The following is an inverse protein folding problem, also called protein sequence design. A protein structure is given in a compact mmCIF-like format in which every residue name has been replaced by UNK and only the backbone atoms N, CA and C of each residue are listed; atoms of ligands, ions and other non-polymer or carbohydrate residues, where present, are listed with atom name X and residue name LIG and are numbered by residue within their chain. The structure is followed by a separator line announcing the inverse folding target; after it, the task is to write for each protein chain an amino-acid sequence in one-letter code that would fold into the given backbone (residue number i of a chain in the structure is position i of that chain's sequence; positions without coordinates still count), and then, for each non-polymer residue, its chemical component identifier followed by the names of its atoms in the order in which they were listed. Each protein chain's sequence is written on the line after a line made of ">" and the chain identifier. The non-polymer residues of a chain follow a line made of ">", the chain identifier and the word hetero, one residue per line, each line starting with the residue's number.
data_IF_259430810885
#
_entry.id   IF_259430810885
#
_cell.length_a   1.000
_cell.length_b   1.000
_cell.length_c   1.000
_cell.angle_alpha   90.00
_cell.angle_beta   90.00
_cell.angle_gamma   90.00
#
_symmetry.space_group_name_H-M   'P 1'
#
loop_
_entity.id
_entity.type
_entity.pdbx_description
1 polymer ?
#
# COMPACT_ATOMS: atom_id res chain seq x y z
N UNK A 1 -25.74 28.06 -10.50
CA UNK A 1 -23.93 27.68 -11.12
C UNK A 1 -23.97 26.42 -11.25
N UNK A 2 -23.51 25.72 -12.07
CA UNK A 2 -23.19 24.41 -12.49
C UNK A 2 -21.74 24.25 -11.66
N UNK A 3 -22.13 23.13 -10.91
CA UNK A 3 -20.39 22.61 -10.35
C UNK A 3 -19.77 22.27 -11.34
N UNK A 4 -18.66 23.20 -11.36
CA UNK A 4 -17.42 22.90 -12.33
C UNK A 4 -16.76 21.71 -11.82
N UNK A 5 -16.82 20.92 -10.86
CA UNK A 5 -16.70 19.62 -10.43
C UNK A 5 -17.17 18.44 -11.77
N UNK A 6 -18.53 18.56 -11.68
CA UNK A 6 -19.51 17.96 -12.66
C UNK A 6 -19.26 18.31 -14.32
N UNK A 7 -18.80 19.36 -14.50
CA UNK A 7 -18.69 19.72 -15.60
C UNK A 7 -16.92 19.08 -16.10
N UNK A 8 -16.24 19.23 -15.59
CA UNK A 8 -14.90 18.59 -15.16
C UNK A 8 -14.88 16.75 -15.76
N UNK A 9 -15.80 16.24 -14.79
CA UNK A 9 -15.89 14.75 -14.98
C UNK A 9 -16.70 14.47 -16.08
N UNK A 10 -17.38 15.02 -16.61
CA UNK A 10 -17.78 14.83 -17.81
C UNK A 10 -17.29 15.53 -18.80
N UNK A 11 -16.59 16.27 -18.94
CA UNK A 11 -15.36 16.57 -20.25
C UNK A 11 -14.22 15.62 -20.03
N UNK A 12 -14.48 14.48 -18.66
CA UNK A 12 -13.07 13.44 -18.88
C UNK A 12 -13.84 12.04 -19.60
N UNK A 13 -15.00 11.87 -19.01
CA UNK A 13 -15.40 10.95 -19.47
C UNK A 13 -15.88 10.91 -21.44
N UNK A 14 -16.25 12.20 -21.96
CA UNK A 14 -15.92 12.69 -23.03
C UNK A 14 -14.78 11.88 -23.54
N UNK A 15 -13.66 12.91 -22.99
CA UNK A 15 -12.32 12.99 -24.06
C UNK A 15 -11.94 11.27 -23.57
N UNK A 16 -12.31 10.63 -22.78
CA UNK A 16 -11.82 8.92 -22.83
C UNK A 16 -12.86 7.99 -23.96
N UNK A 17 -13.66 8.41 -24.32
CA UNK A 17 -14.78 8.45 -25.37
C UNK A 17 -14.37 8.60 -26.64
N UNK A 18 -13.54 9.67 -26.61
CA UNK A 18 -12.81 10.13 -27.97
C UNK A 18 -11.65 9.42 -28.28
N UNK A 19 -10.76 9.33 -27.23
CA UNK A 19 -9.64 8.58 -27.25
C UNK A 19 -9.67 7.03 -28.16
N UNK A 20 -10.73 6.34 -27.01
CA UNK A 20 -11.13 4.64 -27.59
C UNK A 20 -11.48 4.75 -28.83
N UNK A 21 -12.36 5.99 -29.74
CA UNK A 21 -12.53 5.77 -31.01
C UNK A 21 -11.82 6.45 -31.38
N UNK A 22 -10.63 7.24 -31.37
CA UNK A 22 -10.09 7.44 -32.62
C UNK A 22 -8.42 7.24 -32.65
N UNK A 23 -7.93 7.13 -30.80
CA UNK A 23 -6.59 6.58 -30.83
C UNK A 23 -5.88 5.34 -30.86
N UNK A 24 -4.71 5.06 -32.14
CA UNK A 24 -5.24 3.70 -32.38
C UNK A 24 -4.45 2.62 -31.16
N UNK A 25 -4.00 3.43 -29.85
CA UNK A 25 -2.98 2.72 -28.69
C UNK A 25 -4.16 2.85 -27.76
N UNK A 26 -5.31 3.89 -27.26
CA UNK A 26 -5.97 3.38 -26.76
C UNK A 26 -6.89 2.53 -27.21
N UNK A 27 -7.51 2.44 -28.84
CA UNK A 27 -8.16 0.80 -28.73
C UNK A 27 -7.85 -0.25 -28.58
N UNK A 28 -6.89 -0.37 -28.38
CA UNK A 28 -6.03 -1.99 -27.94
C UNK A 28 -6.04 -2.22 -27.01
N UNK A 29 -6.08 -1.13 -25.88
CA UNK A 29 -6.31 -1.46 -24.51
C UNK A 29 -7.08 -2.55 -23.75
N UNK A 30 -6.67 -3.58 -23.14
CA UNK A 30 -7.54 -4.44 -22.16
C UNK A 30 -7.34 -4.14 -21.23
N UNK A 31 -8.48 -4.85 -20.06
CA UNK A 31 -8.30 -4.97 -18.87
C UNK A 31 -6.44 -5.44 -18.16
N UNK A 32 -5.98 -6.70 -18.95
CA UNK A 32 -4.99 -6.83 -18.48
C UNK A 32 -4.01 -6.54 -19.67
N UNK A 33 -3.95 -5.30 -20.55
CA UNK A 33 -2.92 -4.54 -20.56
C UNK A 33 -2.35 -3.47 -19.84
N UNK A 34 -3.60 -2.89 -19.11
CA UNK A 34 -3.27 -1.61 -17.92
C UNK A 34 -3.21 -2.11 -16.66
N UNK A 35 -3.53 -3.23 -16.53
CA UNK A 35 -2.92 -3.86 -14.87
C UNK A 35 -1.37 -3.65 -14.64
N UNK A 36 -0.64 -3.45 -15.14
CA UNK A 36 0.87 -3.35 -15.39
C UNK A 36 0.97 -1.39 -14.82
N UNK A 37 0.28 -0.88 -15.77
CA UNK A 37 0.75 0.96 -15.49
C UNK A 37 -0.38 0.73 -14.11
N UNK A 38 -1.53 0.50 -13.85
CA UNK A 38 -2.45 0.91 -12.53
C UNK A 38 -1.93 0.60 -11.56
N UNK A 39 -1.03 -0.56 -11.55
CA UNK A 39 -0.04 -0.63 -9.82
C UNK A 39 0.93 0.23 -10.29
N UNK A 40 2.11 0.90 -11.13
CA UNK A 40 2.81 1.58 -11.91
C UNK A 40 2.41 2.96 -10.75
N UNK A 41 1.18 4.02 -11.06
CA UNK A 41 1.02 4.42 -10.61
C UNK A 41 0.05 4.70 -8.83
N UNK A 42 -0.02 3.86 -8.63
CA UNK A 42 -0.58 3.02 -7.38
C UNK A 42 0.90 3.48 -6.19
N UNK A 43 1.78 3.02 -7.30
CA UNK A 43 3.34 3.29 -6.33
C UNK A 43 4.18 4.51 -6.47
N UNK A 44 3.82 5.60 -7.78
CA UNK A 44 3.79 6.77 -7.99
C UNK A 44 3.25 7.70 -6.92
N UNK A 45 1.98 7.41 -6.72
CA UNK A 45 1.23 8.34 -5.32
C UNK A 45 1.84 7.83 -4.07
N UNK A 46 2.23 6.74 -3.71
CA UNK A 46 2.63 6.55 -2.59
C UNK A 46 3.76 7.31 -2.54
N UNK A 47 4.77 6.98 -3.37
CA UNK A 47 6.04 7.88 -3.76
C UNK A 47 5.96 9.61 -3.22
N UNK A 48 4.83 10.07 -4.09
CA UNK A 48 4.40 11.51 -3.86
C UNK A 48 3.90 12.04 -2.78
N UNK A 49 3.02 11.15 -2.04
CA UNK A 49 2.54 10.97 -0.93
C UNK A 49 3.68 10.93 0.38
N UNK A 50 4.89 9.89 0.12
CA UNK A 50 5.67 9.64 1.08
C UNK A 50 6.91 11.23 1.29
N UNK A 51 6.76 11.81 0.31
CA UNK A 51 7.42 13.37 -0.15
C UNK A 51 6.85 14.20 -0.14
N UNK A 52 6.00 14.37 0.00
CA UNK A 52 4.80 15.48 0.62
C UNK A 52 4.52 16.70 -1.13
N UNK A 53 4.89 15.57 -1.76
CA UNK A 53 4.52 16.46 -3.17
C UNK A 53 3.25 16.75 -3.32
N UNK A 54 2.88 17.42 -3.28
CA UNK A 54 1.13 18.41 -3.78
C UNK A 54 0.88 18.05 -5.17
N UNK A 55 2.14 18.26 -6.09
CA UNK A 55 1.66 18.62 -7.39
C UNK A 55 1.89 16.89 -7.58
N UNK A 56 2.67 16.52 -7.54
CA UNK A 56 2.81 15.17 -7.60
C UNK A 56 1.96 14.05 -7.41
N UNK A 57 0.77 14.27 -6.08
CA UNK A 57 0.00 13.69 -5.61
C UNK A 57 -1.10 14.17 -6.45
N UNK A 58 -1.35 15.33 -7.17
CA UNK A 58 -2.49 15.70 -7.82
C UNK A 58 -2.21 14.69 -9.05
N UNK A 59 -1.16 14.87 -9.75
CA UNK A 59 -0.99 14.16 -10.67
C UNK A 59 -0.97 12.66 -11.13
N UNK A 60 -0.18 12.22 -9.57
CA UNK A 60 -0.84 10.69 -9.69
C UNK A 60 -2.44 10.02 -9.38
N UNK A 61 -3.10 11.13 -8.53
CA UNK A 61 -4.37 10.96 -8.23
C UNK A 61 -5.37 10.84 -10.04
N UNK A 62 -5.06 11.97 -10.67
CA UNK A 62 -5.24 11.92 -12.47
C UNK A 62 -5.02 10.82 -13.22
N UNK A 63 -3.93 10.25 -12.92
CA UNK A 63 -3.52 8.62 -13.68
C UNK A 63 -4.22 7.69 -12.86
N UNK A 64 -4.52 7.51 -11.84
CA UNK A 64 -5.35 6.35 -11.53
C UNK A 64 -6.88 7.01 -11.65
N UNK A 65 -7.35 8.00 -11.82
CA UNK A 65 -8.20 8.65 -12.22
C UNK A 65 -8.98 8.25 -13.79
N UNK A 66 -7.68 8.28 -14.45
CA UNK A 66 -7.82 7.62 -16.15
C UNK A 66 -8.13 6.62 -15.66
N UNK A 67 -7.24 5.62 -15.24
CA UNK A 67 -7.67 4.25 -14.92
C UNK A 67 -9.19 3.83 -14.68
N UNK A 68 -9.16 4.63 -13.54
CA UNK A 68 -10.81 4.35 -13.30
C UNK A 68 -11.75 4.33 -14.37
N UNK A 69 -11.64 5.78 -14.84
CA UNK A 69 -11.89 5.62 -16.29
C UNK A 69 -12.34 4.93 -17.63
N UNK A 70 -11.06 4.90 -17.88
CA UNK A 70 -10.38 3.39 -19.00
C UNK A 70 -11.07 2.15 -18.56
N UNK A 71 -10.79 1.26 -17.38
CA UNK A 71 -12.13 0.58 -17.11
C UNK A 71 -13.38 0.63 -16.91
N UNK A 72 -13.37 1.53 -16.94
CA UNK A 72 -15.42 1.73 -16.85
C UNK A 72 -15.82 2.05 -18.00
N UNK A 73 -15.34 1.94 -19.50
CA UNK A 73 -15.20 2.45 -20.53
C UNK A 73 -14.85 1.13 -20.65
N UNK A 74 -14.59 0.45 -20.68
CA UNK A 74 -13.96 -1.52 -21.32
C UNK A 74 -14.94 -1.79 -20.85
N UNK A 75 -15.90 -1.67 -19.13
CA UNK A 75 -16.89 -2.22 -18.93
C UNK A 75 -17.83 -2.34 -19.28
N UNK A 76 -18.40 -0.74 -20.52
CA UNK A 76 -19.17 -0.62 -21.00
C UNK A 76 -19.14 -1.04 -22.68
N UNK A 77 -17.99 -0.95 -23.15
CA UNK A 77 -17.97 -1.82 -24.15
C UNK A 77 -18.59 -3.52 -24.28
N UNK A 78 -18.01 -4.31 -22.63
CA UNK A 78 -18.20 -5.37 -22.66
C UNK A 78 -20.16 -5.44 -22.16
N UNK A 79 -20.74 -4.59 -21.83
CA UNK A 79 -22.01 -4.17 -21.63
C UNK A 79 -22.51 -5.04 -19.96
N UNK A 80 -21.15 -4.51 -19.56
CA UNK A 80 -21.14 -4.80 -18.07
C UNK A 80 -21.23 -4.30 -17.06
N UNK A 81 -20.95 -2.82 -16.70
CA UNK A 81 -20.70 -1.54 -16.21
C UNK A 81 -20.46 -0.77 -16.77
N UNK A 82 -20.93 0.75 -16.46
CA UNK A 82 -20.24 1.82 -16.80
C UNK A 82 -19.46 2.51 -15.34
N UNK A 83 -19.43 3.45 -15.67
CA UNK A 83 -18.62 4.85 -14.81
C UNK A 83 -19.61 4.81 -13.88
N UNK A 84 -21.06 5.49 -14.24
CA UNK A 84 -21.99 5.80 -13.48
C UNK A 84 -22.30 4.31 -12.50
N UNK A 85 -22.40 3.34 -13.00
CA UNK A 85 -22.07 2.14 -12.16
C UNK A 85 -21.43 2.31 -11.06
N UNK A 86 -20.28 2.13 -11.59
CA UNK A 86 -18.68 2.17 -10.70
C UNK A 86 -19.00 3.39 -9.35
N UNK A 87 -19.54 4.52 -9.68
CA UNK A 87 -19.54 5.52 -8.27
C UNK A 87 -20.83 5.39 -7.75
N UNK A 88 -21.93 5.02 -8.25
CA UNK A 88 -23.21 4.36 -7.95
C UNK A 88 -23.01 3.35 -6.60
N UNK A 89 -22.13 2.16 -6.88
CA UNK A 89 -22.27 1.04 -6.19
C UNK A 89 -20.80 1.89 -4.86
N UNK A 90 -19.62 2.94 -5.35
CA UNK A 90 -19.39 3.41 -4.41
C UNK A 90 -20.01 4.34 -3.10
N UNK A 91 -20.86 5.10 -3.59
CA UNK A 91 -21.57 6.04 -2.97
C UNK A 91 -22.56 4.49 -2.53
N UNK A 92 -23.41 4.03 -2.59
CA UNK A 92 -23.65 2.83 -1.54
C UNK A 92 -22.99 1.88 -0.45
N UNK A 93 -22.01 1.64 -0.96
CA UNK A 93 -21.00 1.22 -0.28
C UNK A 93 -20.67 1.94 1.37
N UNK A 94 -20.38 3.55 0.65
CA UNK A 94 -19.74 4.03 1.42
C UNK A 94 -21.25 4.46 2.85
N UNK A 95 -22.08 4.96 2.15
CA UNK A 95 -23.19 4.90 2.99
C UNK A 95 -23.96 3.75 3.91
N UNK A 96 -23.72 3.06 3.21
CA UNK A 96 -24.11 1.21 4.20
C UNK A 96 -22.63 1.31 5.24
N UNK A 97 -21.01 1.85 4.81
CA UNK A 97 -20.40 1.43 5.81
C UNK A 97 -20.19 2.42 6.82
N UNK A 98 -20.63 3.84 6.99
CA UNK A 98 -21.24 4.84 7.67
C UNK A 98 -22.63 5.12 7.94
N UNK A 99 -22.87 4.35 9.13
CA UNK A 99 -24.40 4.99 9.70
C UNK A 99 -24.56 5.39 10.78
N UNK A 100 -23.33 5.77 11.02
CA UNK A 100 -23.07 7.02 12.37
C UNK A 100 -23.20 8.34 11.65
N UNK A 101 -23.18 8.41 9.66
CA UNK A 101 -23.07 9.61 9.53
C UNK A 101 -24.68 9.68 8.39
N UNK A 102 -24.90 8.34 8.22
CA UNK A 102 -26.47 8.32 6.98
C UNK A 102 -27.53 7.59 8.00
N UNK A 103 -27.46 7.44 9.08
CA UNK A 103 -28.17 6.27 9.96
C UNK A 103 -28.19 6.94 11.07
N UNK A 104 -28.98 5.65 12.17
CA UNK A 104 -29.37 5.69 13.92
C UNK A 104 -28.20 5.39 14.67
N UNK A 105 -26.65 5.30 13.86
CA UNK A 105 -26.26 4.45 15.07
C UNK A 105 -25.29 6.01 15.53
N UNK A 106 -25.16 5.70 16.70
CA UNK A 106 -23.80 7.02 17.02
C UNK A 106 -22.77 5.81 17.27
N UNK A 107 -21.58 6.60 17.03
CA UNK A 107 -19.77 6.33 17.02
C UNK A 107 -19.24 7.81 16.90
N UNK A 108 -18.48 7.41 18.52
CA UNK A 108 -17.81 9.02 18.60
C UNK A 108 -16.10 9.25 18.21
N UNK A 109 -15.69 8.07 18.44
CA UNK A 109 -14.46 7.48 18.12
C UNK A 109 -14.06 7.07 16.81
N UNK A 110 -13.13 7.30 16.84
CA UNK A 110 -12.33 6.75 15.36
C UNK A 110 -12.24 5.01 15.70
N UNK A 111 -11.95 4.42 16.59
CA UNK A 111 -11.87 2.76 16.87
C UNK A 111 -13.65 2.30 16.95
N UNK A 112 -14.12 2.99 16.86
CA UNK A 112 -15.74 2.46 17.46
C UNK A 112 -16.00 2.37 15.85
N UNK A 113 -16.01 3.64 15.17
CA UNK A 113 -15.84 3.24 13.73
C UNK A 113 -15.14 2.01 13.09
N UNK A 114 -14.06 1.99 13.14
CA UNK A 114 -13.36 1.13 12.69
C UNK A 114 -14.14 -0.12 12.89
N UNK A 115 -14.26 -0.65 14.12
CA UNK A 115 -14.70 -1.86 15.05
C UNK A 115 -16.38 -2.20 14.28
N UNK A 116 -17.17 -0.71 13.73
CA UNK A 116 -18.84 -0.88 13.26
C UNK A 116 -18.58 -1.60 11.85
N UNK A 117 -17.05 -0.82 11.11
CA UNK A 117 -16.46 -0.85 9.25
C UNK A 117 -16.32 -2.36 9.14
N UNK A 118 -15.78 -3.08 10.28
CA UNK A 118 -14.73 -4.56 10.20
C UNK A 118 -16.53 -5.15 10.49
N UNK A 119 -17.20 -5.36 11.14
CA UNK A 119 -18.08 -6.16 11.63
C UNK A 119 -19.41 -6.02 10.74
N UNK A 120 -19.51 -4.81 9.78
CA UNK A 120 -20.01 -4.37 8.51
C UNK A 120 -19.36 -5.29 7.44
N UNK A 121 -18.40 -5.52 7.13
CA UNK A 121 -17.66 -6.10 6.10
C UNK A 121 -17.75 -7.36 6.37
N UNK A 122 -17.63 -7.91 7.33
CA UNK A 122 -17.93 -9.26 7.87
C UNK A 122 -19.34 -9.70 7.52
N UNK A 123 -20.39 -9.43 8.08
CA UNK A 123 -21.77 -9.15 7.69
C UNK A 123 -22.23 -9.47 6.13
N UNK A 124 -21.66 -8.70 5.37
CA UNK A 124 -21.95 -8.56 3.99
C UNK A 124 -21.08 -9.81 2.99
N UNK A 125 -19.72 -10.23 3.67
CA UNK A 125 -19.07 -11.08 2.85
C UNK A 125 -19.50 -12.61 2.93
N UNK A 126 -19.96 -13.02 2.07
CA UNK A 126 -20.45 -14.37 1.94
C UNK A 126 -19.29 -15.02 2.46
N UNK A 127 -20.21 -16.50 3.84
CA UNK A 127 -19.71 -17.13 4.46
C UNK A 127 -18.52 -18.17 3.63
N UNK A 128 -19.06 -18.03 2.48
CA UNK A 128 -17.43 -19.24 1.68
C UNK A 128 -15.74 -18.65 1.69
N UNK A 129 -15.61 -17.77 1.84
CA UNK A 129 -14.16 -17.51 1.91
C UNK A 129 -13.25 -17.12 3.75
N UNK A 130 -14.02 -17.11 4.26
CA UNK A 130 -13.38 -17.41 5.85
C UNK A 130 -12.91 -15.71 5.99
N UNK A 131 -12.82 -15.39 7.05
CA UNK A 131 -12.35 -14.12 7.72
C UNK A 131 -10.38 -13.52 6.64
N UNK A 132 -9.98 -14.08 6.51
CA UNK A 132 -8.52 -14.21 5.72
C UNK A 132 -8.92 -14.19 3.74
N UNK A 133 -9.95 -14.22 3.62
CA UNK A 133 -10.47 -14.74 2.36
C UNK A 133 -10.58 -13.24 1.47
N UNK A 134 -10.59 -12.40 2.11
CA UNK A 134 -10.68 -11.61 1.47
C UNK A 134 -9.39 -10.60 1.19
N UNK A 135 -7.58 -11.31 1.63
CA UNK A 135 -6.75 -10.48 1.24
C UNK A 135 -6.45 -10.39 -0.12
N UNK A 136 -6.16 -9.63 -1.23
CA UNK A 136 -5.67 -10.08 -2.35
C UNK A 136 -4.94 -11.02 -2.71
N UNK A 137 -4.62 -11.80 -3.24
CA UNK A 137 -3.60 -12.50 -3.29
C UNK A 137 -2.16 -12.00 -3.97
N UNK A 138 -2.52 -11.29 -4.86
CA UNK A 138 -1.09 -10.46 -5.05
C UNK A 138 -0.68 -8.86 -4.76
N UNK A 139 -0.96 -8.99 -3.20
CA UNK A 139 -0.29 -7.66 -2.41
C UNK A 139 1.02 -8.41 -2.33
N UNK A 140 1.93 -7.11 -2.07
CA UNK A 140 3.47 -7.42 -1.50
C UNK A 140 3.44 -7.55 -0.08
N UNK A 141 3.95 -8.73 0.19
CA UNK A 141 4.32 -9.43 1.08
C UNK A 141 4.01 -8.77 2.53
N UNK A 142 4.54 -7.43 3.00
CA UNK A 142 4.48 -7.31 4.33
C UNK A 142 2.97 -6.22 4.04
N UNK A 143 2.65 -5.41 3.28
CA UNK A 143 1.20 -5.04 2.84
C UNK A 143 0.02 -6.29 3.23
N UNK A 144 0.67 -7.45 3.05
CA UNK A 144 -0.57 -8.45 2.98
C UNK A 144 -0.46 -8.75 4.60
N UNK A 145 0.62 -8.91 5.29
CA UNK A 145 0.92 -9.59 6.81
C UNK A 145 0.39 -8.58 7.21
N UNK A 146 0.53 -7.30 7.45
CA UNK A 146 -0.56 -6.20 7.78
C UNK A 146 -1.80 -6.16 8.01
N UNK A 147 -2.35 -6.22 6.44
CA UNK A 147 -3.83 -6.56 5.90
C UNK A 147 -4.23 -7.82 7.11
N UNK A 148 -3.36 -8.97 7.02
CA UNK A 148 -3.93 -10.20 7.47
C UNK A 148 -3.92 -9.92 8.96
N UNK A 149 -3.04 -9.26 9.80
CA UNK A 149 -3.11 -8.93 11.16
C UNK A 149 -4.58 -8.45 11.79
N UNK A 150 -4.72 -6.87 10.92
CA UNK A 150 -5.81 -6.46 10.83
C UNK A 150 -7.48 -7.57 11.25
N UNK A 151 -7.26 -8.21 10.22
CA UNK A 151 -8.84 -8.79 10.06
C UNK A 151 -8.54 -9.87 10.96
N UNK A 152 -7.57 -10.66 11.42
CA UNK A 152 -6.96 -11.44 12.69
C UNK A 152 -7.78 -10.66 13.65
N UNK A 153 -7.58 -9.66 14.20
CA UNK A 153 -7.88 -8.52 15.51
C UNK A 153 -9.25 -8.44 14.94
N UNK A 154 -9.77 -8.43 14.10
CA UNK A 154 -11.50 -7.65 13.75
C UNK A 154 -11.85 -9.11 14.20
N UNK A 155 -11.12 -10.32 13.97
CA UNK A 155 -11.86 -11.32 14.41
C UNK A 155 -11.98 -12.03 16.14
N UNK A 156 -11.52 -10.70 16.66
CA UNK A 156 -10.97 -11.13 17.99
C UNK A 156 -9.53 -12.23 18.40
N UNK A 157 -8.87 -12.47 17.73
CA UNK A 157 -7.90 -12.63 17.20
C UNK A 157 -6.56 -11.70 17.82
N UNK A 158 -6.50 -11.19 18.29
CA UNK A 158 -5.14 -10.43 18.87
C UNK A 158 -4.70 -10.47 20.13
N UNK A 159 -3.47 -9.14 20.34
CA UNK A 159 -3.16 -9.40 21.84
C UNK A 159 -4.10 -8.40 22.65
N UNK A 160 -3.80 -8.78 24.19
CA UNK A 160 -4.54 -7.87 24.46
C UNK A 160 -3.82 -6.75 24.99
N UNK A 161 -2.02 -6.82 25.22
CA UNK A 161 -1.36 -5.72 25.39
C UNK A 161 -0.65 -5.73 24.15
N UNK A 162 -0.52 -4.44 23.51
CA UNK A 162 0.28 -3.91 22.46
C UNK A 162 1.29 -4.71 22.75
N UNK A 163 2.17 -4.45 24.20
CA UNK A 163 3.65 -4.62 24.45
C UNK A 163 3.65 -6.11 24.47
N UNK A 164 2.88 -7.11 24.71
CA UNK A 164 2.79 -8.62 24.73
C UNK A 164 3.63 -8.94 23.22
N UNK A 165 3.60 -8.36 22.14
CA UNK A 165 3.92 -8.56 20.62
C UNK A 165 5.30 -8.46 21.32
N UNK A 166 5.90 -7.81 21.50
CA UNK A 166 7.49 -8.12 22.20
C UNK A 166 8.02 -9.14 22.31
N UNK A 167 7.26 -9.77 23.01
CA UNK A 167 7.92 -11.33 23.36
C UNK A 167 7.68 -12.50 22.46
N UNK A 168 6.91 -11.92 21.61
CA UNK A 168 6.94 -12.90 19.80
C UNK A 168 7.92 -12.31 19.10
N UNK A 169 8.46 -11.26 19.07
CA UNK A 169 9.13 -10.88 18.15
C UNK A 169 10.52 -11.33 18.64
N UNK A 170 10.81 -11.61 20.11
CA UNK A 170 12.19 -11.94 20.72
C UNK A 170 11.99 -13.41 20.76
N UNK A 171 11.24 -14.25 20.34
CA UNK A 171 11.02 -15.66 20.20
C UNK A 171 11.71 -15.80 19.52
N UNK A 172 10.60 -15.87 18.22
CA UNK A 172 10.98 -15.40 16.78
C UNK A 172 12.57 -14.88 16.17
N UNK A 173 13.11 -14.29 16.63
CA UNK A 173 14.33 -13.95 16.50
C UNK A 173 15.37 -14.80 17.41
N UNK A 174 14.78 -15.41 18.19
CA UNK A 174 15.66 -16.65 18.83
C UNK A 174 15.66 -17.67 18.17
N UNK A 175 14.65 -18.17 17.35
CA UNK A 175 14.81 -19.40 16.45
C UNK A 175 15.39 -19.31 15.37
N UNK A 176 15.01 -18.11 14.72
CA UNK A 176 16.30 -17.59 13.35
C UNK A 176 17.89 -17.72 14.20
N UNK A 177 17.87 -17.06 15.46
CA UNK A 177 19.39 -17.46 15.92
C UNK A 177 19.39 -19.18 16.18
N UNK A 178 18.44 -19.96 16.50
CA UNK A 178 19.21 -21.31 16.44
C UNK A 178 19.03 -22.16 15.25
N UNK A 179 17.94 -21.66 14.24
CA UNK A 179 18.40 -22.55 13.00
C UNK A 179 19.26 -21.50 12.06
N UNK A 180 20.01 -20.65 12.33
CA UNK A 180 21.48 -20.54 11.96
C UNK A 180 22.81 -21.52 12.21
N UNK A 181 22.37 -22.20 13.31
CA UNK A 181 23.15 -22.88 13.43
C UNK A 181 23.22 -24.68 12.88
N UNK A 182 22.06 -24.68 12.88
CA UNK A 182 21.57 -26.15 12.23
C UNK A 182 21.66 -26.00 10.77
N UNK A 183 21.80 -24.99 10.01
CA UNK A 183 22.68 -25.41 9.08
C UNK A 183 21.43 -25.50 7.81
N UNK A 184 19.99 -25.80 8.03
CA UNK A 184 18.88 -25.66 7.41
C UNK A 184 18.33 -24.30 6.36
N UNK A 185 18.49 -24.39 5.46
CA UNK A 185 18.06 -23.00 4.61
C UNK A 185 17.03 -22.77 4.46
N UNK A 186 16.49 -23.85 4.92
CA UNK A 186 14.76 -24.02 4.24
C UNK A 186 14.06 -23.21 5.66
N UNK A 187 14.17 -24.29 6.43
CA UNK A 187 13.99 -23.66 7.67
C UNK A 187 14.25 -21.82 8.45
N UNK A 188 15.88 -21.82 8.24
CA UNK A 188 15.63 -20.85 8.15
C UNK A 188 15.07 -19.21 7.66
N UNK A 189 14.71 -19.95 6.49
CA UNK A 189 13.75 -18.75 5.46
C UNK A 189 12.22 -18.43 6.22
N UNK A 190 12.05 -19.78 7.04
CA UNK A 190 10.94 -20.13 7.06
C UNK A 190 11.23 -19.02 8.40
N UNK A 191 11.77 -19.21 9.55
CA UNK A 191 12.37 -18.57 10.58
C UNK A 191 12.00 -17.29 10.18
N UNK A 192 12.46 -16.56 9.62
CA UNK A 192 12.81 -15.18 9.05
C UNK A 192 11.82 -14.60 8.54
N UNK A 193 10.70 -15.30 7.97
CA UNK A 193 9.59 -14.90 7.60
C UNK A 193 8.78 -14.92 8.50
N UNK A 194 8.40 -15.58 10.01
CA UNK A 194 8.23 -15.40 10.97
C UNK A 194 8.43 -14.44 11.67
N UNK A 195 9.45 -13.99 11.99
CA UNK A 195 10.27 -12.70 12.50
C UNK A 195 9.30 -11.36 12.04
N UNK A 196 10.07 -11.35 10.60
CA UNK A 196 9.18 -10.13 9.81
C UNK A 196 7.92 -10.33 9.29
N UNK A 197 6.82 -11.34 9.68
CA UNK A 197 5.55 -11.13 10.54
C UNK A 197 5.24 -10.51 11.68
N UNK A 198 6.05 -11.15 12.50
CA UNK A 198 6.08 -11.02 13.81
C UNK A 198 6.36 -9.10 14.28
N UNK A 199 7.22 -8.70 13.45
CA UNK A 199 7.87 -7.51 13.38
C UNK A 199 6.61 -6.34 12.70
N UNK A 200 6.04 -7.15 11.27
CA UNK A 200 5.00 -6.22 11.05
C UNK A 200 3.64 -6.10 11.78
N UNK A 201 3.63 -7.40 12.70
CA UNK A 201 2.26 -7.14 14.06
C UNK A 201 2.54 -5.99 14.71
N UNK A 202 3.75 -6.17 15.47
CA UNK A 202 4.48 -4.86 16.49
C UNK A 202 4.17 -3.14 15.58
N UNK A 203 4.55 -3.17 14.28
CA UNK A 203 4.06 -2.26 13.34
C UNK A 203 2.46 -1.69 13.38
N UNK A 204 1.84 -2.19 13.36
CA UNK A 204 0.44 -2.56 13.08
C UNK A 204 -0.18 -1.93 14.90
N UNK A 205 0.36 -3.27 15.64
CA UNK A 205 -0.06 -2.48 17.60
C UNK A 205 0.39 -1.28 17.91
N UNK A 206 1.15 -0.62 17.09
CA UNK A 206 1.47 1.30 17.25
C UNK A 206 1.30 1.59 16.63
N UNK A 207 0.18 1.35 15.57
CA UNK A 207 -0.37 2.63 14.67
C UNK A 207 0.82 2.27 13.59
N UNK A 208 1.75 1.54 13.43
CA UNK A 208 2.75 2.38 12.20
C UNK A 208 2.75 1.31 10.78
N UNK A 209 2.47 1.93 10.02
CA UNK A 209 2.85 1.44 8.34
C UNK A 209 3.93 1.32 8.50
N UNK A 210 4.09 -0.27 8.48
CA UNK A 210 5.25 -0.93 7.95
C UNK A 210 6.14 -0.82 6.42
N UNK A 211 5.25 -0.85 5.28
CA UNK A 211 5.56 -0.43 3.91
C UNK A 211 6.08 0.76 4.19
N UNK A 212 5.15 1.76 4.50
CA UNK A 212 5.74 3.22 4.36
C UNK A 212 7.39 3.76 5.30
N UNK A 213 7.18 2.56 6.58
CA UNK A 213 8.37 2.54 8.02
C UNK A 213 9.71 2.49 6.89
N UNK A 214 9.30 1.60 6.12
CA UNK A 214 10.90 0.91 5.52
C UNK A 214 11.24 1.50 4.43
N UNK A 215 10.16 2.12 3.46
CA UNK A 215 10.42 3.15 2.28
C UNK A 215 11.49 3.98 2.61
N UNK A 216 10.38 5.13 3.44
CA UNK A 216 11.50 6.12 4.49
C UNK A 216 12.62 5.79 4.83
N UNK A 217 12.96 4.38 5.20
CA UNK A 217 14.53 4.06 5.51
C UNK A 217 15.26 3.72 4.04
N UNK A 218 14.77 2.97 3.51
CA UNK A 218 15.26 2.79 1.61
C UNK A 218 15.78 4.31 1.35
N UNK A 219 14.98 5.48 0.68
CA UNK A 219 15.09 7.25 1.03
C UNK A 219 16.39 7.51 1.08
N UNK A 220 16.22 7.39 2.79
CA UNK A 220 17.36 7.73 3.83
C UNK A 220 19.09 7.07 3.54
N UNK A 221 18.32 5.55 3.03
CA UNK A 221 19.59 4.67 2.82
C UNK A 221 20.63 5.70 1.15
N UNK A 222 19.31 5.76 0.46
CA UNK A 222 19.64 5.79 -0.76
C UNK A 222 20.58 7.23 -1.02
N UNK A 223 19.65 8.20 -0.05
CA UNK A 223 20.52 9.50 -0.14
C UNK A 223 21.83 9.96 0.38
N UNK A 224 21.91 9.06 1.54
CA UNK A 224 23.43 8.48 2.19
C UNK A 224 24.40 8.37 1.24
N UNK A 225 24.15 7.00 0.59
CA UNK A 225 24.85 6.22 -0.33
C UNK A 225 25.10 7.19 -1.67
N UNK A 226 24.28 7.76 -2.17
CA UNK A 226 24.39 9.28 -3.23
C UNK A 226 25.63 9.51 -2.80
N UNK A 227 25.41 10.40 -1.33
CA UNK A 227 26.22 11.71 -0.71
C UNK A 227 27.80 10.75 -0.80
N UNK A 228 27.70 9.53 -0.23
CA UNK A 228 29.36 8.60 -0.15
C UNK A 228 29.50 8.77 -1.63
N UNK A 229 29.16 8.48 -2.63
CA UNK A 229 29.79 8.41 -3.84
C UNK A 229 30.15 9.91 -4.44
N UNK A 230 29.53 10.76 -4.24
CA UNK A 230 29.61 11.96 -4.52
C UNK A 230 30.71 12.16 -4.21
N UNK A 231 31.11 12.25 -3.01
CA UNK A 231 32.14 12.49 -2.07
C UNK A 231 33.26 11.83 -2.60
N UNK A 232 33.60 10.47 -2.43
CA UNK A 232 34.36 9.49 -3.12
C UNK A 232 34.91 10.00 -4.51
N UNK A 233 33.91 10.27 -5.15
CA UNK A 233 33.67 11.00 -6.52
C UNK A 233 34.80 12.53 -6.63
N UNK A 234 34.59 12.92 -5.73
CA UNK A 234 35.21 14.41 -5.85
C UNK A 234 36.45 14.10 -5.27
N UNK A 235 36.85 13.31 -4.65
CA UNK A 235 38.30 12.63 -4.12
C UNK A 235 39.29 12.20 -4.98
N UNK A 236 38.42 11.41 -6.13
CA UNK A 236 39.00 10.85 -7.37
C UNK A 236 39.17 9.49 -6.86
N UNK A 237 38.05 9.09 -6.35
CA UNK A 237 37.91 7.34 -6.19
C UNK A 237 36.78 7.18 -6.28
N UNK A 238 36.67 5.38 -6.55
CA UNK A 238 34.82 5.13 -6.71
C UNK A 238 35.07 4.53 -5.36
N UNK A 239 33.91 4.37 -4.40
CA UNK A 239 33.80 3.61 -3.31
C UNK A 239 34.66 2.11 -3.07
N UNK A 240 34.61 1.17 -4.36
CA UNK A 240 35.02 -0.15 -5.14
C UNK A 240 36.52 -0.19 -4.14
N UNK A 241 37.43 1.26 -4.58
CA UNK A 241 38.59 1.51 -3.93
C UNK A 241 38.80 2.41 -2.53
N UNK A 242 37.69 1.97 -1.56
CA UNK A 242 38.08 2.83 -0.76
C UNK A 242 37.96 1.82 0.74
N UNK A 243 38.61 1.78 1.72
CA UNK A 243 38.41 0.88 2.94
C UNK A 243 37.18 1.45 3.70
N UNK A 244 36.91 -0.20 4.02
CA UNK A 244 35.37 -0.13 4.89
C UNK A 244 35.73 1.26 6.35
N UNK A 245 36.62 1.45 6.80
CA UNK A 245 36.27 2.76 7.83
C UNK A 245 36.01 3.93 7.26
N UNK A 246 36.94 4.16 5.61
CA UNK A 246 36.95 5.38 5.32
C UNK A 246 35.38 6.17 4.60
N UNK A 247 34.86 4.52 3.89
CA UNK A 247 33.25 4.35 3.49
C UNK A 247 32.47 4.84 5.00
N UNK A 248 32.75 4.04 6.02
CA UNK A 248 31.87 4.10 7.43
C UNK A 248 31.94 5.91 7.77
N UNK A 249 33.30 6.31 7.68
CA UNK A 249 33.62 7.83 7.93
C UNK A 249 32.45 9.12 6.66
N UNK A 250 32.35 8.83 5.77
CA UNK A 250 31.66 9.48 4.77
C UNK A 250 30.30 8.79 4.96
N UNK A 251 30.07 8.01 5.49
CA UNK A 251 28.34 7.75 6.05
C UNK A 251 28.14 8.33 6.98
N UNK A 252 28.77 8.05 8.26
CA UNK A 252 28.79 9.20 9.23
C UNK A 252 28.70 10.73 9.02
N UNK A 253 29.13 11.20 8.32
CA UNK A 253 28.63 12.36 7.45
C UNK A 253 28.03 12.34 7.05
N UNK A 254 27.19 11.70 6.09
CA UNK A 254 25.83 11.98 5.01
C UNK A 254 24.73 11.74 6.39
N UNK A 255 24.67 11.46 7.46
CA UNK A 255 23.71 11.62 8.71
C UNK A 255 23.91 12.65 9.04
N UNK A 256 24.48 13.54 9.28
CA UNK A 256 24.41 14.97 9.97
C UNK A 256 24.32 15.85 8.99
N UNK A 257 24.26 15.63 7.32
CA UNK A 257 23.48 16.31 6.87
C UNK A 257 22.26 16.04 5.76
#
# INVERSE_FOLDING_TARGET
>A
MEDKRLEATARLLEVMNTLRRECPWDREQTFDSLRSNTIEETYELADAITDHNMEGIKEELGDLLLHVVFYSKLGEEEGAFDFGDVADALCDKLIYRHPHVYGDIHANTPDQVKENWEALKLRKKNRRSGTLGGVPRSLPAMVKAYRMGEKAAGAGFDWEQKEDVWDKVREELGEVEAEMKSGSKTDLEGEFGDLLFALVNACRLYGVDPESALERTNKKFIQRFNYMEERAAAKGYTLHEMSLGAMEELWQEAKRN
#
